data_IF_992700514089
#
_entry.id   IF_992700514089
#
_cell.length_a   1.000
_cell.length_b   1.000
_cell.length_c   1.000
_cell.angle_alpha   90.00
_cell.angle_beta   90.00
_cell.angle_gamma   90.00
#
_symmetry.space_group_name_H-M   'P 1'
#
loop_
_entity.id
_entity.type
_entity.pdbx_description
1 polymer ?
#
# COMPACT_ATOMS: atom_id res chain seq x y z
N UNK A 1 9.25 34.53 -60.16
CA UNK A 1 9.30 34.87 -58.52
C UNK A 1 9.21 34.05 -57.39
N UNK A 2 10.41 34.22 -56.35
CA UNK A 2 10.56 33.16 -55.41
C UNK A 2 9.35 33.13 -54.05
N UNK A 3 8.70 32.03 -53.64
CA UNK A 3 9.28 32.04 -52.23
C UNK A 3 9.08 30.71 -51.77
N UNK A 4 9.80 30.37 -51.09
CA UNK A 4 10.53 29.04 -50.25
C UNK A 4 9.77 29.48 -49.02
N UNK A 5 8.69 28.16 -48.52
CA UNK A 5 8.82 28.01 -46.84
C UNK A 5 9.11 26.54 -46.66
N UNK A 6 9.93 26.64 -45.76
CA UNK A 6 10.48 25.43 -45.11
C UNK A 6 9.72 25.56 -43.75
N UNK A 7 9.29 24.90 -43.04
CA UNK A 7 8.96 24.85 -41.68
C UNK A 7 8.22 23.26 -41.15
N UNK A 8 10.17 22.67 -40.41
CA UNK A 8 9.01 21.13 -39.33
C UNK A 8 8.39 20.47 -39.45
N UNK A 9 8.84 19.32 -39.12
CA UNK A 9 7.75 17.80 -38.94
C UNK A 9 8.05 18.00 -37.52
N UNK A 10 6.80 18.23 -36.93
CA UNK A 10 6.10 18.11 -35.03
C UNK A 10 6.31 16.69 -34.79
N UNK A 11 7.96 16.38 -35.02
CA UNK A 11 8.35 15.40 -34.10
C UNK A 11 7.26 15.92 -32.49
N UNK A 12 6.46 15.30 -32.31
CA UNK A 12 5.58 15.37 -31.05
C UNK A 12 6.34 14.32 -30.01
N UNK A 13 7.52 14.44 -29.65
CA UNK A 13 8.48 14.60 -28.60
C UNK A 13 7.47 13.43 -27.74
N UNK A 14 7.13 12.06 -27.50
CA UNK A 14 7.08 11.24 -25.78
C UNK A 14 7.08 12.14 -24.85
N UNK A 15 6.50 12.86 -24.11
CA UNK A 15 6.44 13.33 -22.52
C UNK A 15 5.67 12.08 -22.26
N UNK A 16 6.72 10.61 -21.94
CA UNK A 16 6.05 10.50 -20.67
C UNK A 16 6.57 11.13 -19.87
N UNK A 17 5.44 11.96 -19.09
CA UNK A 17 5.37 12.67 -17.62
C UNK A 17 5.75 12.17 -16.79
N UNK A 18 6.86 12.32 -16.19
CA UNK A 18 7.38 11.53 -14.80
C UNK A 18 5.96 12.23 -14.06
N UNK A 19 5.20 11.41 -13.28
CA UNK A 19 3.66 11.61 -12.52
C UNK A 19 4.79 12.64 -11.25
N UNK A 20 4.80 13.84 -10.71
CA UNK A 20 5.09 13.86 -9.69
C UNK A 20 4.75 13.31 -8.88
N UNK A 21 5.45 12.68 -7.57
CA UNK A 21 4.98 11.96 -6.54
C UNK A 21 3.91 12.86 -5.72
N UNK A 22 4.22 13.97 -6.04
CA UNK A 22 2.61 15.03 -5.42
C UNK A 22 1.15 14.48 -5.78
N UNK A 23 0.90 14.00 -6.22
CA UNK A 23 -0.02 13.09 -6.65
C UNK A 23 -0.58 11.76 -5.99
N UNK A 24 0.23 11.38 -4.70
CA UNK A 24 0.24 9.88 -4.68
C UNK A 24 -0.03 10.64 -2.82
N UNK A 25 -1.19 10.58 -2.45
CA UNK A 25 -1.50 10.70 -1.12
C UNK A 25 -1.33 9.55 -0.15
N UNK A 26 -0.23 10.19 0.74
CA UNK A 26 -0.13 9.61 1.58
C UNK A 26 -0.86 9.37 2.85
N UNK A 27 -1.28 8.25 3.68
CA UNK A 27 -1.82 8.46 4.95
C UNK A 27 -0.78 7.22 5.85
N UNK A 28 -0.62 7.96 7.02
CA UNK A 28 -0.39 7.07 8.19
C UNK A 28 -1.51 6.76 9.63
N UNK A 29 -1.02 5.39 9.65
CA UNK A 29 -1.92 4.94 11.10
C UNK A 29 -0.70 4.72 11.91
N UNK A 30 -1.48 5.30 13.42
CA UNK A 30 -0.68 4.92 14.53
C UNK A 30 -1.36 4.02 15.80
N UNK A 31 -0.47 4.19 16.79
CA UNK A 31 -1.54 3.67 18.04
C UNK A 31 -2.53 4.18 18.23
N UNK A 32 -2.74 5.90 17.85
CA UNK A 32 -4.30 6.26 18.25
C UNK A 32 -4.84 6.73 17.28
N UNK A 33 -4.91 5.62 16.27
CA UNK A 33 -5.93 5.18 15.14
C UNK A 33 -6.27 3.33 15.01
N UNK A 34 -5.63 3.02 16.50
CA UNK A 34 -5.50 1.69 16.81
C UNK A 34 -5.20 0.16 16.00
N UNK A 35 -3.90 1.02 14.95
CA UNK A 35 -2.85 0.26 15.30
C UNK A 35 -2.30 -0.58 16.13
N UNK A 36 -2.12 -1.54 16.48
CA UNK A 36 -0.89 -2.28 17.82
C UNK A 36 0.21 -1.29 17.90
N UNK A 37 0.65 -1.15 19.17
CA UNK A 37 2.07 -0.77 19.27
C UNK A 37 2.90 -1.68 19.01
N UNK A 38 3.80 -2.20 17.88
CA UNK A 38 4.11 -3.36 17.85
C UNK A 38 4.71 -3.60 16.50
N UNK A 39 5.92 -3.70 15.83
CA UNK A 39 6.46 -3.69 14.35
C UNK A 39 5.61 -4.40 13.59
N UNK A 40 5.35 -4.03 12.65
CA UNK A 40 4.94 -4.72 11.40
C UNK A 40 5.72 -5.35 10.28
N UNK A 41 6.02 -6.70 10.38
CA UNK A 41 7.11 -7.45 9.24
C UNK A 41 6.60 -8.17 8.24
N UNK A 42 5.18 -8.22 8.46
CA UNK A 42 4.84 -8.85 7.05
C UNK A 42 3.43 -8.32 6.83
N UNK A 43 2.97 -8.01 5.58
CA UNK A 43 1.44 -7.80 4.71
C UNK A 43 1.03 -8.24 3.90
N UNK A 44 -0.24 -9.08 3.92
CA UNK A 44 -0.48 -9.42 3.27
C UNK A 44 -2.38 -9.51 2.53
N UNK A 45 -2.51 -9.47 1.49
CA UNK A 45 -4.07 -8.99 1.34
C UNK A 45 -4.78 -10.41 1.40
N UNK A 46 -6.17 -10.46 1.55
CA UNK A 46 -7.29 -11.74 1.56
C UNK A 46 -7.95 -11.17 0.10
N UNK A 47 -9.05 -12.23 -0.23
CA UNK A 47 -9.39 -12.14 -1.65
C UNK A 47 -10.96 -11.49 -1.20
N UNK A 48 -11.18 -11.10 0.01
CA UNK A 48 -12.52 -9.82 0.71
C UNK A 48 -11.96 -8.99 0.71
N UNK A 49 -10.23 -8.64 0.08
CA UNK A 49 -9.83 -7.40 0.30
C UNK A 49 -9.18 -6.93 1.74
N UNK A 50 -9.75 -7.52 2.39
CA UNK A 50 -8.52 -6.93 4.31
C UNK A 50 -7.04 -7.34 4.07
N UNK A 51 -6.43 -6.16 4.50
CA UNK A 51 -5.04 -6.48 4.49
C UNK A 51 -5.01 -6.79 6.00
N UNK A 52 -4.22 -7.69 6.10
CA UNK A 52 -3.53 -8.46 7.46
C UNK A 52 -2.12 -8.11 7.36
N UNK A 53 -1.53 -7.59 8.79
CA UNK A 53 -0.43 -7.70 9.22
C UNK A 53 -0.24 -8.05 10.17
N UNK A 54 1.07 -8.96 9.93
CA UNK A 54 1.99 -9.78 10.98
C UNK A 54 2.40 -8.62 12.13
N UNK A 55 2.51 -8.81 12.95
CA UNK A 55 2.65 -8.04 14.20
C UNK A 55 3.49 -9.05 14.99
N UNK A 56 4.43 -8.19 16.06
CA UNK A 56 5.04 -9.03 17.35
C UNK A 56 3.62 -9.40 18.14
N UNK A 57 3.49 -11.11 18.71
CA UNK A 57 2.47 -11.89 18.86
C UNK A 57 1.19 -12.01 18.23
N UNK A 58 1.18 -11.69 16.88
CA UNK A 58 -0.12 -12.46 16.21
C UNK A 58 -0.63 -11.76 14.75
N UNK A 59 -1.31 -11.91 14.85
CA UNK A 59 -2.27 -11.12 13.47
C UNK A 59 -3.30 -9.68 13.80
N UNK A 60 -3.13 -8.72 12.31
CA UNK A 60 -4.07 -8.03 12.86
C UNK A 60 -4.79 -7.94 11.56
N UNK A 61 -5.89 -7.12 11.48
CA UNK A 61 -7.10 -7.62 10.31
C UNK A 61 -7.72 -5.61 10.09
N UNK A 62 -7.27 -5.13 8.78
CA UNK A 62 -7.26 -3.75 8.79
C UNK A 62 -8.52 -3.65 7.09
N UNK A 63 -9.99 -3.46 7.61
CA UNK A 63 -10.69 -3.11 7.02
C UNK A 63 -10.92 -1.72 6.29
N UNK A 64 -9.66 -0.99 5.87
CA UNK A 64 -9.76 0.38 5.05
C UNK A 64 -9.70 1.53 6.69
N UNK A 65 -10.76 1.26 7.41
CA UNK A 65 -10.78 1.91 8.86
C UNK A 65 -10.55 1.66 10.26
N UNK A 66 -10.45 0.57 10.51
CA UNK A 66 -10.33 -0.05 11.81
C UNK A 66 -9.05 -1.46 11.71
N UNK A 67 -8.67 -1.62 12.73
CA UNK A 67 -7.97 -2.56 13.39
C UNK A 67 -8.63 -3.56 14.31
N UNK A 68 -8.19 -5.09 13.69
CA UNK A 68 -8.77 -5.76 14.86
C UNK A 68 -7.57 -6.83 14.81
N UNK A 69 -7.87 -7.95 15.98
CA UNK A 69 -6.77 -8.34 16.58
C UNK A 69 -7.38 -9.61 16.24
N UNK A 70 -6.76 -10.65 15.65
CA UNK A 70 -7.22 -11.81 15.15
C UNK A 70 -6.89 -12.65 16.23
N UNK A 71 -8.07 -13.47 16.38
CA UNK A 71 -8.21 -14.46 17.19
C UNK A 71 -8.73 -15.93 17.34
N UNK A 72 -8.07 -17.06 16.99
CA UNK A 72 -8.58 -18.14 16.93
C UNK A 72 -9.51 -18.65 17.56
N UNK A 73 -10.57 -19.14 16.53
CA UNK A 73 -12.05 -19.19 17.17
C UNK A 73 -12.01 -20.36 18.61
N UNK A 74 -10.91 -21.18 18.27
CA UNK A 74 -10.78 -22.38 19.01
C UNK A 74 -10.00 -22.03 20.46
N UNK A 75 -9.25 -20.77 20.43
CA UNK A 75 -8.14 -20.19 21.66
C UNK A 75 -7.08 -20.82 21.36
N UNK A 76 -6.77 -21.74 20.43
CA UNK A 76 -5.51 -21.62 19.85
C UNK A 76 -4.35 -20.65 19.31
N UNK A 77 -3.33 -20.85 19.64
CA UNK A 77 -2.24 -19.44 19.48
C UNK A 77 -1.39 -20.23 17.81
N UNK A 78 -1.23 -19.29 17.06
CA UNK A 78 -0.61 -18.76 16.28
C UNK A 78 0.30 -20.26 16.16
N UNK A 79 0.66 -21.55 15.16
CA UNK A 79 1.95 -21.86 15.63
C UNK A 79 2.99 -21.06 15.81
N UNK A 80 3.60 -20.73 15.13
CA UNK A 80 4.49 -19.22 15.66
C UNK A 80 4.11 -17.94 16.10
N UNK A 81 4.85 -17.33 17.03
CA UNK A 81 4.57 -15.72 17.62
C UNK A 81 4.59 -14.85 16.75
N UNK A 82 5.10 -15.26 15.55
CA UNK A 82 5.85 -14.23 14.52
C UNK A 82 5.21 -14.72 12.84
N UNK A 83 4.53 -13.69 12.77
CA UNK A 83 4.38 -13.90 10.81
C UNK A 83 5.50 -13.17 10.08
N UNK A 84 5.86 -14.01 9.49
CA UNK A 84 6.73 -13.22 8.34
C UNK A 84 6.32 -14.18 7.16
N UNK A 85 6.34 -13.04 5.84
CA UNK A 85 6.40 -13.19 4.43
C UNK A 85 7.64 -14.33 3.90
#
# INVERSE_FOLDING_TARGET
MFAMAALAALSTSGVHAAQSLDSHLHKSWSAVDGLPESPVWAIAQDPDGYIWLGVHGGLVRFDGARFVRWEALTGAQLPERDVHA
#
